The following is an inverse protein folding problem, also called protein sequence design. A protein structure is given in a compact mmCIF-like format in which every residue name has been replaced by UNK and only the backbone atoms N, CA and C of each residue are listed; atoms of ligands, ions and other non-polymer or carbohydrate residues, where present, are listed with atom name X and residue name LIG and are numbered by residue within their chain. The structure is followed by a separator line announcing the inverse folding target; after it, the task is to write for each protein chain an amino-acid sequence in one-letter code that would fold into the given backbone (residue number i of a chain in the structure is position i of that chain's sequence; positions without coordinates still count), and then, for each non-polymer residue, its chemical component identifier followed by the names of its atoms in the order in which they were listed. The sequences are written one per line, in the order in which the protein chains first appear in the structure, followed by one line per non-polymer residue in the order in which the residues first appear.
data_IF_101018609154
#
_entry.id   IF_101018609154
#
_cell.length_a   1.000
_cell.length_b   1.000
_cell.length_c   1.000
_cell.angle_alpha   90.00
_cell.angle_beta   90.00
_cell.angle_gamma   90.00
#
_symmetry.space_group_name_H-M   'P 1'
#
loop_
_entity.id
_entity.type
_entity.pdbx_description
1 polymer ?
#
# COMPACT_ATOMS: atom_id res chain seq x y z
N UNK A 1 10.93 12.48 -28.90
CA UNK A 1 10.54 13.48 -27.97
C UNK A 1 11.11 12.83 -27.04
N UNK A 2 11.61 13.30 -25.87
CA UNK A 2 12.12 12.44 -24.66
C UNK A 2 10.90 12.82 -23.65
N UNK A 3 10.01 11.56 -23.49
CA UNK A 3 8.95 11.48 -22.79
C UNK A 3 9.67 12.27 -20.88
N UNK A 4 9.10 13.07 -20.94
CA UNK A 4 9.31 13.40 -19.39
C UNK A 4 8.00 13.54 -18.63
N UNK A 5 8.03 12.67 -17.40
CA UNK A 5 7.15 12.82 -16.36
C UNK A 5 7.64 13.37 -15.12
N UNK A 6 6.66 13.90 -14.76
CA UNK A 6 6.51 14.09 -12.89
C UNK A 6 5.98 13.15 -12.01
N UNK A 7 6.94 13.22 -10.98
CA UNK A 7 7.22 12.00 -9.50
C UNK A 7 6.97 13.43 -8.49
N UNK A 8 5.48 13.41 -7.89
CA UNK A 8 5.27 13.86 -6.84
C UNK A 8 5.43 13.52 -5.70
N UNK A 9 5.84 13.59 -4.76
CA UNK A 9 5.84 13.15 -3.53
C UNK A 9 5.46 13.71 -2.16
N UNK A 10 5.61 13.24 -0.75
CA UNK A 10 5.89 14.42 0.49
C UNK A 10 7.24 14.86 0.78
N UNK A 11 7.60 15.91 0.57
CA UNK A 11 8.97 16.42 1.24
C UNK A 11 9.18 17.02 2.76
N UNK A 12 8.29 16.43 3.33
CA UNK A 12 8.09 16.19 4.83
C UNK A 12 8.94 15.42 5.48
N UNK A 13 9.40 14.32 4.91
CA UNK A 13 9.96 13.33 5.32
C UNK A 13 10.53 13.28 4.23
N UNK A 14 11.76 12.00 5.01
CA UNK A 14 13.20 11.52 4.27
C UNK A 14 12.75 10.48 3.85
N UNK A 15 12.04 9.32 4.21
CA UNK A 15 11.55 8.51 3.58
C UNK A 15 10.92 8.40 1.87
N UNK A 16 10.44 9.41 1.90
CA UNK A 16 9.34 9.28 0.57
C UNK A 16 10.22 10.58 -0.36
N UNK A 17 11.33 11.41 0.12
CA UNK A 17 12.35 11.69 -0.77
C UNK A 17 13.53 10.98 -1.51
N UNK A 18 14.02 10.09 -0.51
CA UNK A 18 14.45 8.98 -0.92
C UNK A 18 14.08 7.78 -1.52
N UNK A 19 13.02 7.70 -1.21
CA UNK A 19 12.35 6.72 -2.52
C UNK A 19 12.03 7.57 -4.06
N UNK A 20 11.58 8.52 -3.92
CA UNK A 20 11.48 9.53 -5.49
C UNK A 20 12.73 9.39 -5.79
N UNK A 21 14.32 9.79 -5.19
CA UNK A 21 15.32 9.56 -5.80
C UNK A 21 15.68 8.39 -6.24
N UNK A 22 15.34 7.38 -5.46
CA UNK A 22 15.84 5.86 -6.67
C UNK A 22 14.88 5.47 -7.39
N UNK A 23 13.78 5.74 -7.37
CA UNK A 23 12.88 5.20 -8.66
C UNK A 23 13.24 6.57 -9.51
N UNK A 24 13.49 7.68 -9.85
CA UNK A 24 14.15 8.73 -10.41
C UNK A 24 15.42 8.19 -11.22
N UNK A 25 16.64 7.91 -10.08
CA UNK A 25 17.89 6.83 -11.03
C UNK A 25 17.29 5.59 -11.40
N UNK A 26 16.45 4.71 -10.81
CA UNK A 26 15.84 3.71 -11.43
C UNK A 26 15.28 3.37 -13.30
N UNK A 27 14.31 4.82 -13.31
CA UNK A 27 13.72 5.24 -14.42
C UNK A 27 14.75 5.39 -15.58
N UNK A 28 15.47 6.24 -14.84
CA UNK A 28 16.34 7.44 -15.91
C UNK A 28 17.37 6.14 -16.52
N UNK A 29 18.12 5.16 -15.70
CA UNK A 29 19.04 4.33 -15.75
C UNK A 29 18.58 2.63 -17.01
N UNK A 30 17.93 2.95 -16.64
CA UNK A 30 16.97 1.51 -16.90
C UNK A 30 15.84 1.81 -18.77
N UNK A 31 15.52 2.82 -18.62
CA UNK A 31 14.26 3.08 -19.16
C UNK A 31 14.72 4.22 -19.93
N UNK A 32 15.96 5.00 -19.70
CA UNK A 32 16.28 6.74 -20.52
C UNK A 32 14.88 7.51 -20.62
N UNK A 33 13.76 7.60 -19.17
CA UNK A 33 12.86 8.26 -18.85
C UNK A 33 13.61 9.40 -18.00
N UNK A 34 12.63 10.99 -18.36
CA UNK A 34 13.61 12.01 -18.23
C UNK A 34 12.34 12.40 -16.98
N UNK A 35 12.67 11.93 -15.91
CA UNK A 35 11.76 12.05 -14.37
C UNK A 35 12.07 13.46 -14.00
N UNK A 36 10.77 14.52 -13.64
CA UNK A 36 10.76 15.28 -12.84
C UNK A 36 10.77 15.36 -10.77
N UNK A 37 11.05 15.35 -10.33
CA UNK A 37 10.84 15.11 -9.01
C UNK A 37 10.02 16.62 -8.43
N UNK A 38 8.94 16.43 -7.88
CA UNK A 38 7.85 17.12 -7.35
C UNK A 38 7.81 16.96 -5.81
N UNK A 39 8.80 17.72 -4.94
CA UNK A 39 8.04 17.83 -3.15
C UNK A 39 7.30 18.46 -3.17
N UNK A 40 6.24 18.40 -2.36
CA UNK A 40 5.12 18.78 -1.99
C UNK A 40 4.58 18.16 -0.79
N UNK A 41 4.00 19.72 0.27
CA UNK A 41 3.95 19.02 1.57
C UNK A 41 2.60 18.00 1.90
N UNK A 42 2.18 17.21 2.29
CA UNK A 42 1.46 16.16 2.71
C UNK A 42 0.04 16.61 2.33
N UNK A 43 -0.94 18.00 2.64
CA UNK A 43 -2.01 18.28 1.83
C UNK A 43 -2.08 18.51 0.75
N UNK A 44 -1.27 19.08 0.42
CA UNK A 44 -1.37 18.99 -1.37
C UNK A 44 -0.89 18.18 -2.00
N UNK A 45 -0.11 17.29 -2.05
CA UNK A 45 0.36 15.90 -2.31
C UNK A 45 -1.39 14.70 -2.28
N UNK A 46 -2.09 14.91 -1.10
CA UNK A 46 -3.28 14.13 -0.98
C UNK A 46 -4.36 14.98 -1.61
N UNK A 47 -4.80 15.86 -2.12
CA UNK A 47 -5.84 16.58 -2.75
C UNK A 47 -4.92 16.69 -4.09
N UNK A 48 -4.02 16.39 -4.41
CA UNK A 48 -3.49 16.26 -6.11
C UNK A 48 -3.99 14.62 -6.32
N UNK A 49 -4.05 13.68 -5.19
CA UNK A 49 -4.09 12.26 -5.75
C UNK A 49 -5.33 12.26 -5.43
N UNK A 50 -6.27 12.71 -4.59
CA UNK A 50 -7.76 12.44 -4.97
C UNK A 50 -8.55 13.00 -6.41
N UNK A 51 -8.12 14.54 -6.40
CA UNK A 51 -8.11 15.17 -7.68
C UNK A 51 -7.58 14.22 -9.17
N UNK A 52 -6.67 13.54 -9.37
CA UNK A 52 -5.83 12.93 -10.37
C UNK A 52 -5.39 14.14 -10.58
N UNK A 53 -4.87 14.95 -10.40
CA UNK A 53 -3.73 16.09 -10.98
C UNK A 53 -2.70 15.56 -10.43
N UNK A 54 -2.26 14.18 -10.49
CA UNK A 54 -1.00 13.88 -11.04
C UNK A 54 -0.39 12.72 -11.67
N UNK A 55 0.73 12.88 -12.64
CA UNK A 55 1.43 11.31 -13.55
C UNK A 55 1.96 10.77 -13.00
N UNK A 56 2.64 10.43 -12.07
CA UNK A 56 3.36 9.80 -11.11
C UNK A 56 2.96 9.73 -9.92
N UNK A 57 2.49 9.18 -8.40
CA UNK A 57 2.59 10.02 -6.86
C UNK A 57 3.08 8.80 -5.69
N UNK A 58 3.99 8.50 -5.10
CA UNK A 58 4.16 7.89 -4.22
C UNK A 58 5.42 8.52 -3.39
N UNK A 59 5.78 7.87 -2.41
CA UNK A 59 5.43 6.94 -2.20
C UNK A 59 3.49 6.68 -1.54
N UNK A 60 3.10 5.48 -1.61
CA UNK A 60 1.86 5.38 -0.78
C UNK A 60 2.09 4.06 -0.59
N UNK A 61 0.88 4.16 0.20
CA UNK A 61 0.68 2.55 1.08
C UNK A 61 -0.39 2.15 1.45
N UNK A 62 -0.67 0.78 1.93
CA UNK A 62 -1.88 0.96 2.30
C UNK A 62 -1.27 -0.66 3.48
N UNK A 63 -2.06 -0.60 4.64
CA UNK A 63 -1.63 -1.30 5.79
C UNK A 63 -3.16 -2.13 6.33
N UNK A 64 -3.09 -3.47 6.73
CA UNK A 64 -4.40 -4.29 6.75
C UNK A 64 -5.29 -3.35 7.56
N UNK A 65 -6.62 -2.74 7.62
CA UNK A 65 -7.40 -2.89 8.65
C UNK A 65 -8.31 -4.25 9.25
N UNK A 66 -7.93 -5.39 8.62
CA UNK A 66 -8.24 -6.65 9.37
C UNK A 66 -7.64 -7.83 8.88
N UNK A 67 -7.67 -9.08 9.52
CA UNK A 67 -6.44 -9.54 8.64
C UNK A 67 -7.30 -10.58 7.62
N UNK A 68 -8.15 -10.32 6.23
CA UNK A 68 -8.12 -11.02 5.62
C UNK A 68 -7.67 -10.33 4.19
N UNK A 69 -7.57 -11.08 3.12
CA UNK A 69 -7.21 -10.22 1.90
C UNK A 69 -8.57 -9.76 1.50
N UNK A 70 -9.26 -9.75 1.48
CA UNK A 70 -10.82 -8.62 0.92
C UNK A 70 -10.21 -7.40 1.50
N UNK A 71 -9.72 -7.01 2.27
CA UNK A 71 -8.68 -5.36 3.06
C UNK A 71 -8.48 -4.80 1.80
N UNK A 72 -6.98 -5.75 0.74
CA UNK A 72 -6.37 -5.46 0.16
C UNK A 72 -7.09 -5.10 -1.33
N UNK A 73 -7.59 -6.16 -1.75
CA UNK A 73 -8.34 -6.08 -3.25
C UNK A 73 -9.41 -5.13 -3.19
N UNK A 74 -10.06 -4.80 -2.49
CA UNK A 74 -11.33 -3.49 -1.69
C UNK A 74 -10.55 -2.36 -2.55
N UNK A 75 -9.42 -1.81 -2.12
CA UNK A 75 -8.68 -0.64 -2.64
C UNK A 75 -9.06 -0.32 -3.81
N UNK A 76 -9.07 -1.25 -4.65
CA UNK A 76 -9.07 -1.31 -6.04
C UNK A 76 -10.58 -1.61 -6.94
N UNK A 77 -11.56 -1.53 -6.06
CA UNK A 77 -12.73 -1.30 -6.50
C UNK A 77 -13.09 -0.32 -7.43
N UNK A 78 -13.80 -0.37 -8.52
CA UNK A 78 -14.25 0.96 -9.02
C UNK A 78 -14.70 2.24 -8.37
N UNK A 79 -15.38 1.98 -7.25
CA UNK A 79 -16.57 1.55 -6.64
C UNK A 79 -15.40 2.83 -5.38
N UNK A 80 -14.37 2.42 -4.91
CA UNK A 80 -13.59 2.18 -3.97
C UNK A 80 -13.03 4.04 -3.99
N UNK A 81 -13.25 4.37 -2.42
CA UNK A 81 -12.58 5.92 -2.39
C UNK A 81 -11.21 6.05 -2.25
N UNK A 82 -10.78 4.14 -2.33
CA UNK A 82 -8.89 4.17 -1.75
C UNK A 82 -8.06 3.91 -3.18
N UNK A 83 -8.88 3.85 -4.49
CA UNK A 83 -8.59 3.42 -5.68
C UNK A 83 -7.73 4.63 -5.96
N UNK A 84 -6.54 5.09 -5.69
CA UNK A 84 -5.84 6.28 -5.58
C UNK A 84 -5.05 6.12 -7.39
N UNK A 85 -5.33 5.20 -7.66
CA UNK A 85 -4.97 4.93 -9.28
C UNK A 85 -5.82 5.00 -10.32
N UNK A 86 -7.48 5.47 -10.19
CA UNK A 86 -8.33 5.81 -10.68
C UNK A 86 -8.94 4.33 -11.79
N UNK A 87 -7.94 3.12 -11.34
CA UNK A 87 -8.41 2.34 -12.53
C UNK A 87 -9.68 1.56 -12.49
N UNK A 88 -9.89 1.27 -13.58
CA UNK A 88 -10.95 0.63 -13.80
C UNK A 88 -11.77 -0.42 -14.36
N UNK A 89 -11.33 -1.80 -13.90
CA UNK A 89 -11.75 -3.07 -14.20
C UNK A 89 -12.77 -3.82 -13.57
N UNK A 90 -14.10 -3.73 -14.59
CA UNK A 90 -15.04 -4.84 -14.11
C UNK A 90 -15.05 -6.13 -13.72
N UNK A 91 -13.98 -7.01 -14.55
CA UNK A 91 -13.81 -7.98 -14.39
C UNK A 91 -13.33 -8.09 -13.21
N UNK A 92 -12.33 -7.43 -12.48
CA UNK A 92 -11.83 -7.44 -11.26
C UNK A 92 -12.92 -7.45 -10.03
N UNK A 93 -13.63 -5.86 -10.10
CA UNK A 93 -14.77 -5.85 -9.37
C UNK A 93 -15.57 -7.11 -9.16
N UNK A 94 -15.89 -7.58 -10.50
CA UNK A 94 -16.60 -9.16 -10.14
C UNK A 94 -16.12 -10.20 -9.40
N UNK A 95 -14.54 -10.00 -9.49
CA UNK A 95 -13.87 -11.91 -8.53
C UNK A 95 -13.88 -10.97 -7.61
N UNK A 96 -13.25 -9.82 -7.15
CA UNK A 96 -13.00 -9.28 -5.62
C UNK A 96 -14.85 -9.09 -5.01
N UNK A 97 -16.16 -9.10 -5.50
CA UNK A 97 -17.00 -9.14 -4.59
C UNK A 97 -17.56 -10.81 -5.18
N UNK A 98 -17.32 -11.63 -5.54
CA UNK A 98 -17.59 -13.34 -5.56
C UNK A 98 -16.77 -13.65 -4.44
N UNK A 99 -15.30 -13.03 -4.65
CA UNK A 99 -14.45 -14.03 -3.09
C UNK A 99 -14.86 -13.50 -2.10
N UNK A 100 -15.66 -12.41 -1.61
CA UNK A 100 -15.95 -11.91 -0.50
C UNK A 100 -17.03 -12.20 0.05
N UNK A 101 -18.24 -13.38 -0.76
CA UNK A 101 -19.11 -14.02 -0.41
C UNK A 101 -19.00 -14.99 -0.36
N UNK A 102 -18.00 -15.83 -1.07
CA UNK A 102 -17.72 -17.62 -1.21
C UNK A 102 -17.21 -17.78 0.30
N UNK A 103 -17.58 -18.78 0.52
CA UNK A 103 -17.33 -19.74 1.79
C UNK A 103 -16.69 -20.90 2.01
N UNK A 104 -16.44 -20.79 0.56
CA UNK A 104 -15.34 -22.32 0.44
C UNK A 104 -13.90 -21.13 0.60
N UNK A 105 -12.88 -21.76 1.01
CA UNK A 105 -11.82 -21.14 1.00
C UNK A 105 -10.52 -21.46 -0.06
N UNK A 106 -10.97 -22.18 -0.49
CA UNK A 106 -10.15 -23.16 -2.06
C UNK A 106 -10.73 -22.33 -3.29
N UNK A 107 -11.85 -22.01 -3.37
CA UNK A 107 -12.52 -21.39 -4.79
C UNK A 107 -12.28 -19.83 -3.99
N UNK A 108 -12.51 -19.03 -3.40
CA UNK A 108 -12.35 -17.72 -2.35
C UNK A 108 -10.60 -17.27 -3.36
N UNK A 109 -9.68 -17.92 -2.91
CA UNK A 109 -8.34 -18.25 -2.60
C UNK A 109 -8.09 -18.04 -4.48
N UNK A 110 -8.56 -18.90 -5.30
CA UNK A 110 -9.07 -19.19 -6.61
C UNK A 110 -9.36 -17.81 -7.06
N UNK A 111 -10.48 -16.99 -7.03
CA UNK A 111 -11.10 -15.73 -7.30
C UNK A 111 -10.37 -14.59 -6.97
N UNK A 112 -9.71 -14.83 -5.71
CA UNK A 112 -8.75 -13.44 -5.49
C UNK A 112 -7.61 -13.49 -6.50
N UNK A 113 -6.95 -14.89 -6.96
CA UNK A 113 -5.92 -15.10 -7.64
C UNK A 113 -6.38 -14.82 -8.98
N UNK A 114 -7.20 -14.73 -9.24
CA UNK A 114 -7.88 -14.30 -10.98
C UNK A 114 -7.72 -12.47 -10.81
N UNK A 115 -8.40 -12.15 -9.34
CA UNK A 115 -8.24 -10.42 -9.48
C UNK A 115 -7.05 -10.10 -9.18
N UNK A 116 -5.91 -10.56 -8.69
CA UNK A 116 -4.71 -10.41 -8.69
C UNK A 116 -4.05 -10.52 -9.80
N UNK A 117 -4.37 -11.55 -10.47
CA UNK A 117 -3.32 -11.60 -11.88
C UNK A 117 -4.15 -10.30 -13.27
N UNK A 118 -5.28 -10.47 -13.07
CA UNK A 118 -5.56 -8.68 -13.53
C UNK A 118 -5.17 -7.38 -13.29
N UNK A 119 -4.80 -7.47 -11.55
CA UNK A 119 -3.99 -5.96 -11.37
C UNK A 119 -2.84 -5.75 -11.11
N UNK A 120 -1.68 -7.29 -11.42
CA UNK A 120 -0.45 -7.02 -11.71
C UNK A 120 -0.45 -7.21 -13.14
N UNK A 121 -0.97 -7.68 -13.92
CA UNK A 121 -1.53 -7.53 -15.47
C UNK A 121 -1.66 -5.91 -15.95
N UNK A 122 -2.46 -5.40 -15.35
CA UNK A 122 -2.79 -4.38 -15.52
C UNK A 122 -1.46 -2.68 -15.56
N UNK A 123 -1.12 -3.23 -14.08
CA UNK A 123 -0.06 -2.61 -13.30
C UNK A 123 -0.56 -1.45 -13.30
N UNK A 124 -1.78 -0.69 -12.26
CA UNK A 124 -1.98 0.10 -12.32
C UNK A 124 -1.23 1.38 -11.50
N UNK A 125 -0.46 0.10 -10.35
CA UNK A 125 0.14 0.72 -9.46
C UNK A 125 1.32 -0.42 -9.46
N UNK A 126 2.69 0.27 -9.21
CA UNK A 126 4.03 -0.44 -9.51
C UNK A 126 4.03 -0.72 -7.35
N UNK A 127 4.10 -2.06 -7.33
CA UNK A 127 4.51 -2.51 -6.08
C UNK A 127 5.49 -2.67 -5.79
N UNK A 128 6.10 -1.86 -4.45
CA UNK A 128 7.61 -1.82 -3.99
C UNK A 128 8.19 -2.57 -3.35
N UNK A 129 7.51 -2.92 -2.12
CA UNK A 129 7.96 -3.82 -0.91
C UNK A 129 6.82 -4.16 0.10
N UNK A 130 6.84 -4.52 1.00
CA UNK A 130 5.90 -4.92 1.34
C UNK A 130 6.60 -4.95 3.47
N UNK A 131 6.16 -3.63 3.72
CA UNK A 131 6.25 -2.97 5.27
C UNK A 131 6.39 -4.40 6.51
N UNK A 132 7.87 -3.61 7.12
CA UNK A 132 8.04 -4.97 8.31
C UNK A 132 8.39 -3.46 9.54
N UNK A 133 7.96 -3.92 10.46
CA UNK A 133 7.76 -3.31 11.93
C UNK A 133 9.10 -3.62 12.92
N UNK A 134 9.70 -2.90 13.22
CA UNK A 134 11.06 -3.18 14.42
C UNK A 134 10.53 -2.68 16.09
N UNK A 135 9.97 -3.37 16.88
CA UNK A 135 9.67 -2.58 17.87
C UNK A 135 10.89 -3.04 18.90
N UNK A 136 11.34 -2.17 19.57
CA UNK A 136 12.54 -2.21 21.18
C UNK A 136 11.44 -2.69 22.04
N UNK A 137 11.24 -3.77 22.76
CA UNK A 137 10.06 -4.04 24.22
C UNK A 137 11.52 -4.32 25.11
N UNK A 138 11.42 -3.43 26.48
CA UNK A 138 12.14 -3.80 27.81
C UNK A 138 12.19 -5.43 27.87
N UNK A 139 13.22 -6.44 28.52
CA UNK A 139 12.88 -7.29 29.18
C UNK A 139 11.52 -7.74 29.96
N UNK A 140 11.44 -6.14 30.83
CA UNK A 140 10.26 -6.59 31.88
C UNK A 140 8.96 -6.32 31.30
N UNK A 141 8.92 -5.95 29.86
CA UNK A 141 7.56 -6.01 29.52
C UNK A 141 7.23 -7.30 28.90
N UNK A 142 6.63 -8.28 29.38
CA UNK A 142 5.96 -9.87 29.24
C UNK A 142 4.57 -9.96 28.95
N UNK A 143 4.54 -11.22 27.87
CA UNK A 143 3.03 -11.31 27.78
C UNK A 143 2.63 -10.95 25.97
N UNK A 144 3.72 -9.82 25.55
CA UNK A 144 3.43 -9.41 24.04
C UNK A 144 3.21 -10.02 23.08
N UNK A 145 2.31 -10.53 22.40
CA UNK A 145 1.96 -11.31 21.46
C UNK A 145 1.50 -10.27 20.20
N UNK A 146 2.20 -10.09 19.38
CA UNK A 146 2.47 -9.71 17.87
C UNK A 146 1.28 -10.08 17.27
N UNK A 147 0.48 -9.27 16.50
CA UNK A 147 -0.43 -10.11 15.36
C UNK A 147 0.30 -8.40 13.83
N UNK A 148 -0.22 -9.55 12.65
CA UNK A 148 0.18 -8.44 11.62
C UNK A 148 -0.44 -7.23 11.37
N UNK A 149 -1.67 -6.85 12.41
CA UNK A 149 -2.66 -6.19 12.51
C UNK A 149 -2.32 -4.66 13.21
N UNK A 150 -1.33 -4.83 13.92
CA UNK A 150 -0.92 -4.54 15.42
C UNK A 150 -0.35 -3.18 15.16
N UNK A 151 -0.80 -1.33 14.95
CA UNK A 151 -0.63 -0.49 15.57
C UNK A 151 0.82 -0.41 15.94
N UNK A 152 0.96 -1.39 17.23
CA UNK A 152 1.91 -1.56 18.29
C UNK A 152 1.92 -2.50 18.98
N UNK A 153 3.45 -3.33 19.56
CA UNK A 153 3.63 -4.68 19.66
C UNK A 153 2.34 -5.33 20.95
N UNK A 154 1.45 -5.58 20.79
CA UNK A 154 0.82 -6.36 21.95
C UNK A 154 -1.00 -5.68 21.68
N UNK A 155 -1.21 -4.89 20.42
CA UNK A 155 -2.07 -3.66 20.50
C UNK A 155 -3.67 -4.88 20.34
N UNK A 156 -3.39 -5.81 19.37
CA UNK A 156 -4.58 -6.46 19.57
C UNK A 156 -5.09 -7.26 20.36
N UNK A 157 -4.06 -7.14 21.65
CA UNK A 157 -3.91 -7.95 23.21
C UNK A 157 -3.55 -7.42 24.14
N UNK A 158 -4.02 -6.47 24.65
CA UNK A 158 -3.39 -5.28 25.68
C UNK A 158 -3.33 -5.89 26.57
N UNK A 159 -4.46 -6.82 27.10
CA UNK A 159 -4.19 -7.94 28.66
C UNK A 159 -3.74 -8.45 28.57
N UNK A 160 -2.67 -9.20 27.85
CA UNK A 160 -1.28 -10.31 28.25
C UNK A 160 -0.41 -9.73 28.45
N UNK A 161 -0.29 -8.15 28.34
CA UNK A 161 0.37 -7.55 28.57
C UNK A 161 1.01 -7.38 30.14
N UNK A 162 2.08 -7.63 30.80
CA UNK A 162 2.61 -7.20 32.25
C UNK A 162 3.97 -6.95 32.24
N UNK A 163 3.74 -5.63 33.25
CA UNK A 163 5.26 -5.53 33.50
C UNK A 163 5.52 -6.10 35.14
N UNK A 164 6.76 -7.19 34.47
CA UNK A 164 7.44 -8.00 35.54
C UNK A 164 8.49 -6.82 36.83
N UNK A 165 8.32 -7.52 37.93
CA UNK A 165 9.20 -6.57 38.76
C UNK A 165 10.46 -6.88 38.22
N UNK A 166 10.77 -5.29 38.68
CA UNK A 166 12.57 -4.74 38.08
C UNK A 166 13.28 -4.34 39.31
#
# INVERSE_FOLDING_TARGET
KQVSVTFSYDQSSEFPKATAKFIHDQLTANLGINVVLQGLDGNTLASQRETGQFQISGPDGWSADYPDQADWYDTFLTTSGLNVAFWQNQQYDNFVRVARTDTDPARRDQEYTQAQTMLVGDAPVAFLAQTVSWYLVRPYVQGVVTSPVDEWPGATAPGQMQIAPH
#
